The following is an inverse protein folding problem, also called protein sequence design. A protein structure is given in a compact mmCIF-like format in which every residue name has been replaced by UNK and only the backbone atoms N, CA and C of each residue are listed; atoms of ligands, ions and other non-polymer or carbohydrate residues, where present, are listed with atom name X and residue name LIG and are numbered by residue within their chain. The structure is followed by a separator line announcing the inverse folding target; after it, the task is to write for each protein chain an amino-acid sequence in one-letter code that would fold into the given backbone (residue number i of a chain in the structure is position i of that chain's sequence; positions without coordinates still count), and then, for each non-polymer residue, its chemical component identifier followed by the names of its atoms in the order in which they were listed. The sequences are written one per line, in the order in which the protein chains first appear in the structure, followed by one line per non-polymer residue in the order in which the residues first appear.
data_IF_975768066166
#
_entry.id   IF_975768066166
#
_cell.length_a   1.000
_cell.length_b   1.000
_cell.length_c   1.000
_cell.angle_alpha   90.00
_cell.angle_beta   90.00
_cell.angle_gamma   90.00
#
_symmetry.space_group_name_H-M   'P 1'
#
loop_
_entity.id
_entity.type
_entity.pdbx_description
1 polymer ?
#
# COMPACT_ATOMS: atom_id res chain seq x y z
N UNK A 1 -29.95 -89.84 -13.72
CA UNK A 1 -29.37 -90.55 -14.60
C UNK A 1 -29.13 -90.31 -16.06
N UNK A 2 -28.30 -90.60 -16.22
CA UNK A 2 -27.54 -90.25 -17.71
C UNK A 2 -27.00 -88.80 -17.80
N UNK A 3 -25.82 -88.11 -18.27
CA UNK A 3 -24.64 -88.56 -19.00
C UNK A 3 -24.66 -88.08 -20.35
N UNK A 4 -23.70 -87.47 -21.08
CA UNK A 4 -22.75 -87.33 -21.70
C UNK A 4 -22.94 -86.33 -22.93
N UNK A 5 -21.52 -85.65 -22.89
CA UNK A 5 -20.26 -85.27 -23.72
C UNK A 5 -20.08 -84.43 -24.86
N UNK A 6 -19.12 -83.00 -24.32
CA UNK A 6 -18.27 -83.02 -25.25
C UNK A 6 -18.66 -82.93 -26.55
N UNK A 7 -17.89 -81.84 -27.11
CA UNK A 7 -16.88 -81.30 -28.03
C UNK A 7 -16.66 -79.80 -28.61
N UNK A 8 -15.60 -79.98 -28.48
CA UNK A 8 -14.57 -78.67 -28.94
C UNK A 8 -15.40 -78.54 -30.45
N UNK A 9 -15.12 -77.25 -31.01
CA UNK A 9 -14.58 -76.55 -32.08
C UNK A 9 -14.16 -75.27 -32.04
N UNK A 10 -12.41 -75.10 -32.28
CA UNK A 10 -11.77 -74.17 -32.58
C UNK A 10 -12.03 -73.16 -34.07
N UNK A 11 -12.27 -72.00 -33.70
CA UNK A 11 -12.45 -70.85 -35.02
C UNK A 11 -11.50 -69.93 -34.64
N UNK A 12 -10.49 -69.75 -35.10
CA UNK A 12 -9.50 -68.79 -35.48
C UNK A 12 -10.01 -67.63 -36.17
N UNK A 13 -10.51 -66.52 -35.31
CA UNK A 13 -10.30 -65.69 -36.29
C UNK A 13 -10.09 -64.03 -36.23
N UNK A 14 -8.75 -63.93 -37.25
CA UNK A 14 -7.82 -63.22 -37.56
C UNK A 14 -8.66 -61.79 -37.54
N UNK A 15 -8.93 -60.76 -36.53
CA UNK A 15 -8.94 -59.87 -36.81
C UNK A 15 -8.30 -58.63 -36.16
N UNK A 16 -7.62 -57.98 -37.55
CA UNK A 16 -6.66 -56.88 -37.79
C UNK A 16 -6.91 -55.67 -36.64
N UNK A 17 -6.80 -54.62 -35.76
CA UNK A 17 -6.78 -54.09 -35.07
C UNK A 17 -5.72 -53.17 -35.89
N UNK A 18 -6.43 -51.95 -36.62
CA UNK A 18 -5.39 -50.47 -36.79
C UNK A 18 -5.10 -49.78 -35.49
N UNK A 19 -4.21 -49.86 -35.20
CA UNK A 19 -3.30 -49.18 -33.78
C UNK A 19 -3.95 -47.89 -34.00
N UNK A 20 -4.51 -46.91 -33.67
CA UNK A 20 -4.55 -45.71 -33.56
C UNK A 20 -3.69 -44.97 -32.53
N UNK A 21 -2.58 -44.49 -32.80
CA UNK A 21 -1.65 -43.97 -31.51
C UNK A 21 -1.84 -42.50 -30.98
N UNK A 22 -2.56 -42.73 -29.74
CA UNK A 22 -3.25 -41.65 -28.96
C UNK A 22 -1.64 -41.18 -28.75
N UNK A 23 -1.06 -40.09 -29.45
CA UNK A 23 0.10 -39.04 -28.57
C UNK A 23 -0.09 -38.30 -27.83
N UNK A 24 -0.54 -38.98 -26.33
CA UNK A 24 -0.59 -38.36 -25.08
C UNK A 24 0.75 -37.22 -24.85
N UNK A 25 0.11 -35.94 -25.29
CA UNK A 25 0.95 -35.07 -24.75
C UNK A 25 1.22 -34.85 -23.36
N UNK A 26 1.98 -35.30 -22.59
CA UNK A 26 2.11 -35.29 -20.94
C UNK A 26 2.71 -33.52 -21.11
N UNK A 27 1.43 -33.35 -21.05
CA UNK A 27 1.64 -31.94 -19.66
C UNK A 27 2.50 -32.12 -18.88
N UNK A 28 3.97 -31.62 -18.53
CA UNK A 28 4.84 -31.56 -17.83
C UNK A 28 3.93 -30.93 -17.22
N UNK A 29 3.89 -31.04 -15.85
CA UNK A 29 3.45 -30.78 -14.28
C UNK A 29 4.74 -30.09 -14.14
N UNK A 30 4.93 -28.78 -14.13
CA UNK A 30 5.86 -28.38 -13.93
C UNK A 30 6.23 -28.25 -11.82
N UNK A 31 7.38 -29.28 -11.47
CA UNK A 31 7.69 -29.30 -10.05
C UNK A 31 7.00 -28.08 -9.02
N UNK A 32 6.48 -29.00 -8.38
CA UNK A 32 5.67 -27.85 -7.13
C UNK A 32 6.45 -26.93 -6.52
N UNK A 33 7.73 -27.36 -6.26
CA UNK A 33 8.83 -26.48 -5.71
C UNK A 33 9.08 -24.97 -6.89
N UNK A 34 8.98 -25.32 -8.14
CA UNK A 34 9.13 -24.46 -9.24
C UNK A 34 8.08 -22.71 -9.59
N UNK A 35 6.77 -23.66 -9.05
CA UNK A 35 6.00 -22.58 -8.65
C UNK A 35 5.86 -21.75 -7.58
N UNK A 36 7.01 -22.41 -6.33
CA UNK A 36 6.98 -21.52 -5.08
C UNK A 36 8.08 -20.48 -4.87
N UNK A 37 8.87 -20.36 -6.03
CA UNK A 37 10.31 -19.49 -6.40
C UNK A 37 9.58 -18.43 -6.96
N UNK A 38 8.97 -17.65 -7.30
CA UNK A 38 7.88 -16.49 -7.97
C UNK A 38 7.44 -15.96 -7.03
N UNK A 39 8.11 -15.12 -6.48
CA UNK A 39 7.73 -13.61 -5.47
C UNK A 39 6.59 -12.87 -5.87
N UNK A 40 5.20 -12.69 -5.48
CA UNK A 40 4.15 -12.17 -5.99
C UNK A 40 4.04 -10.77 -4.73
N UNK A 41 3.24 -9.64 -5.41
CA UNK A 41 2.84 -8.74 -4.44
C UNK A 41 2.68 -9.76 -2.94
N UNK A 42 1.55 -10.23 -2.92
CA UNK A 42 0.53 -10.88 -1.85
C UNK A 42 1.13 -11.98 -1.35
N UNK A 43 2.51 -12.20 -1.28
CA UNK A 43 3.69 -12.89 -0.37
C UNK A 43 3.88 -11.76 0.95
N UNK A 44 3.60 -10.39 0.64
CA UNK A 44 3.86 -9.12 1.96
C UNK A 44 3.09 -9.73 2.92
N UNK A 45 2.60 -10.81 2.90
CA UNK A 45 1.37 -11.24 4.32
C UNK A 45 1.67 -12.42 4.57
N UNK A 46 2.28 -13.65 3.68
CA UNK A 46 2.68 -14.84 3.45
C UNK A 46 4.10 -15.34 4.70
N UNK A 47 4.35 -16.25 4.76
CA UNK A 47 5.62 -16.67 4.96
C UNK A 47 6.59 -17.70 3.33
N UNK A 48 7.49 -16.66 3.25
CA UNK A 48 7.91 -16.99 2.56
C UNK A 48 9.79 -17.13 2.03
N UNK A 49 10.05 -18.38 2.49
CA UNK A 49 11.24 -18.37 2.07
C UNK A 49 12.65 -17.31 1.62
N UNK A 50 12.03 -17.45 0.51
CA UNK A 50 13.16 -16.49 -0.22
C UNK A 50 13.14 -14.84 0.16
N UNK A 51 11.61 -14.35 0.34
CA UNK A 51 11.64 -13.23 0.78
C UNK A 51 12.47 -12.63 2.19
N UNK A 52 11.97 -14.02 3.43
CA UNK A 52 12.09 -13.34 3.95
C UNK A 52 14.12 -13.71 4.32
N UNK A 53 14.77 -14.41 3.05
CA UNK A 53 16.09 -14.61 2.89
C UNK A 53 16.57 -13.21 3.02
N UNK A 54 15.83 -12.79 1.93
CA UNK A 54 16.34 -11.42 1.08
C UNK A 54 16.14 -9.99 2.40
N UNK A 55 14.81 -10.51 3.33
CA UNK A 55 14.72 -9.23 4.13
C UNK A 55 15.70 -9.12 4.34
N UNK A 56 16.26 -10.39 5.71
CA UNK A 56 17.22 -10.27 6.86
C UNK A 56 18.84 -9.97 6.26
N UNK A 57 18.88 -10.44 5.15
CA UNK A 57 19.70 -10.34 4.08
C UNK A 57 20.41 -8.51 4.03
N UNK A 58 19.36 -8.27 3.47
CA UNK A 58 19.18 -6.39 2.87
C UNK A 58 19.02 -5.97 4.11
N UNK A 59 18.45 -6.44 5.59
CA UNK A 59 18.19 -5.01 7.25
C UNK A 59 19.46 -5.36 7.66
N UNK A 60 20.06 -6.53 7.36
CA UNK A 60 21.85 -6.24 8.13
C UNK A 60 22.54 -5.71 7.42
N UNK A 61 22.75 -5.11 6.27
CA UNK A 61 23.32 -4.65 5.73
C UNK A 61 23.67 -3.25 5.64
N UNK A 62 22.07 -2.85 6.32
CA UNK A 62 21.55 -1.37 6.55
C UNK A 62 22.20 -1.14 7.99
N UNK A 63 22.71 0.54 7.38
CA UNK A 63 23.13 1.47 8.83
C UNK A 63 21.89 1.64 9.51
N UNK A 64 21.76 2.18 10.65
CA UNK A 64 21.13 2.71 11.37
C UNK A 64 20.11 4.31 10.51
N UNK A 65 21.26 4.92 9.83
CA UNK A 65 20.70 5.76 9.12
C UNK A 65 19.97 5.64 7.94
N UNK A 66 20.12 4.43 7.12
CA UNK A 66 19.13 3.76 5.79
C UNK A 66 18.02 2.94 6.44
N UNK A 67 17.88 2.62 7.79
CA UNK A 67 16.42 2.08 8.31
C UNK A 67 15.36 2.95 8.70
N UNK A 68 16.22 4.35 9.03
CA UNK A 68 15.26 5.60 9.60
C UNK A 68 15.14 5.95 8.11
N UNK A 69 16.01 6.24 7.26
CA UNK A 69 15.62 6.67 5.98
C UNK A 69 14.32 6.31 5.30
N UNK A 70 14.07 4.43 5.15
CA UNK A 70 12.99 4.04 5.00
C UNK A 70 11.60 4.72 4.78
N UNK A 71 11.45 5.10 6.59
CA UNK A 71 10.29 5.46 6.92
C UNK A 71 9.75 6.64 6.34
N UNK A 72 10.28 7.53 5.63
CA UNK A 72 10.67 8.99 5.25
C UNK A 72 10.21 8.83 3.99
N UNK A 73 8.85 9.58 3.64
CA UNK A 73 8.42 9.91 2.16
C UNK A 73 8.38 11.54 1.97
N UNK A 74 9.11 12.25 1.70
CA UNK A 74 8.94 13.68 1.04
C UNK A 74 8.04 13.66 -0.13
N UNK A 75 7.56 14.85 -0.55
CA UNK A 75 6.76 15.11 -1.83
C UNK A 75 7.73 16.03 -2.89
N UNK A 76 7.64 15.68 -3.79
CA UNK A 76 7.99 16.60 -5.20
C UNK A 76 6.79 16.66 -6.37
N UNK A 77 7.15 17.89 -6.37
CA UNK A 77 6.15 18.35 -7.88
C UNK A 77 5.87 19.57 -7.79
N UNK A 78 4.55 20.30 -8.46
CA UNK A 78 4.20 22.02 -8.61
C UNK A 78 3.92 22.33 -6.30
N UNK A 79 3.20 20.77 -6.02
CA UNK A 79 2.38 21.33 -4.71
C UNK A 79 3.88 20.58 -3.44
N UNK A 80 4.88 19.64 -3.98
CA UNK A 80 5.79 19.07 -3.34
C UNK A 80 7.20 20.15 -3.16
N UNK A 81 8.14 19.91 -2.77
CA UNK A 81 9.64 20.24 -2.69
C UNK A 81 9.83 20.47 -4.28
N UNK A 82 11.22 21.45 -4.18
CA UNK A 82 11.86 21.06 -5.55
C UNK A 82 12.70 19.89 -6.09
N UNK A 83 12.77 19.69 -6.94
CA UNK A 83 13.31 18.54 -7.59
C UNK A 83 14.75 18.46 -6.77
N UNK A 84 15.57 18.96 -6.61
CA UNK A 84 16.98 19.56 -6.58
C UNK A 84 16.71 18.76 -4.72
N UNK A 85 16.00 19.21 -4.24
CA UNK A 85 15.96 19.35 -3.05
C UNK A 85 15.90 17.61 -2.39
N UNK A 86 15.00 16.86 -3.19
CA UNK A 86 14.63 15.63 -3.68
C UNK A 86 16.31 14.60 -3.43
N UNK A 87 16.72 15.68 -4.92
CA UNK A 87 18.60 14.92 -5.08
C UNK A 87 19.11 15.27 -3.78
N UNK A 88 19.01 16.49 -3.03
CA UNK A 88 20.10 16.80 -2.23
C UNK A 88 19.95 15.68 -1.06
N UNK A 89 18.15 15.01 -0.65
CA UNK A 89 18.18 13.99 0.07
C UNK A 89 18.29 12.54 -0.26
N UNK A 90 18.20 12.29 -1.62
CA UNK A 90 19.16 10.94 -1.42
C UNK A 90 20.15 10.99 -2.16
N UNK A 91 21.09 11.92 -1.90
CA UNK A 91 22.37 12.06 -2.27
C UNK A 91 23.16 11.50 -1.07
N UNK A 92 22.30 12.41 0.13
CA UNK A 92 22.58 12.27 2.10
C UNK A 92 21.75 11.07 2.23
N UNK A 93 21.26 9.99 1.41
CA UNK A 93 20.77 8.92 1.96
C UNK A 93 19.48 8.93 3.14
N UNK A 94 19.07 9.79 3.20
CA UNK A 94 17.89 10.19 4.39
C UNK A 94 16.58 9.88 3.92
N UNK A 95 16.33 9.28 2.77
CA UNK A 95 14.76 8.92 2.39
C UNK A 95 14.27 7.52 1.64
N UNK A 96 12.95 6.72 2.26
CA UNK A 96 13.03 5.99 1.81
C UNK A 96 12.26 5.65 0.30
N UNK A 97 11.56 7.08 0.42
CA UNK A 97 10.49 6.73 -0.80
C UNK A 97 10.47 8.35 -1.48
N UNK A 98 9.44 8.91 -2.28
CA UNK A 98 8.79 9.81 -2.62
C UNK A 98 6.73 10.09 -3.27
N UNK A 99 6.76 11.00 -2.79
CA UNK A 99 5.47 11.52 -3.40
C UNK A 99 5.69 12.17 -4.42
N UNK A 100 5.28 11.96 -5.83
CA UNK A 100 4.76 12.62 -6.83
C UNK A 100 3.53 13.13 -6.89
N UNK A 101 3.81 14.71 -6.49
CA UNK A 101 2.70 15.31 -6.14
C UNK A 101 2.44 16.64 -6.96
N UNK A 102 1.39 16.53 -7.92
CA UNK A 102 1.49 17.56 -8.96
C UNK A 102 2.09 17.88 -10.22
N UNK A 103 2.05 17.02 -11.39
CA UNK A 103 3.25 17.29 -12.55
C UNK A 103 2.50 16.87 -13.68
N UNK A 104 3.23 15.83 -14.74
CA UNK A 104 2.92 15.69 -15.73
C UNK A 104 3.77 14.32 -15.80
N UNK A 105 2.73 13.61 -16.63
CA UNK A 105 3.43 11.68 -16.62
C UNK A 105 4.53 11.56 -17.08
N UNK A 106 5.10 12.81 -17.98
CA UNK A 106 6.97 12.59 -18.93
C UNK A 106 7.53 13.35 -17.58
N UNK A 107 7.17 14.17 -16.97
CA UNK A 107 7.87 15.08 -15.96
C UNK A 107 8.32 14.02 -15.01
N UNK A 108 7.29 13.51 -14.94
CA UNK A 108 7.54 12.14 -13.26
C UNK A 108 8.23 11.01 -13.51
N UNK A 109 7.94 10.41 -14.72
CA UNK A 109 8.76 9.62 -15.60
C UNK A 109 10.14 9.64 -15.55
N UNK A 110 10.57 10.82 -16.12
CA UNK A 110 12.14 11.15 -16.03
C UNK A 110 12.94 11.37 -14.85
N UNK A 111 12.17 12.35 -13.74
CA UNK A 111 12.49 12.46 -12.36
C UNK A 111 12.49 10.92 -11.49
N UNK A 112 11.69 9.79 -11.83
CA UNK A 112 12.14 8.55 -11.04
C UNK A 112 12.97 7.94 -12.10
N UNK A 113 13.09 8.17 -13.36
CA UNK A 113 14.81 7.54 -14.02
C UNK A 113 15.96 8.26 -13.50
N UNK A 114 16.05 9.28 -12.84
CA UNK A 114 17.07 10.44 -12.34
C UNK A 114 17.12 10.50 -10.96
N UNK A 115 16.25 9.43 -10.02
CA UNK A 115 16.10 9.26 -9.04
C UNK A 115 16.59 7.84 -8.79
N UNK A 116 16.15 6.83 -9.24
CA UNK A 116 16.56 5.21 -9.92
C UNK A 116 18.54 5.15 -9.47
N UNK A 117 18.55 6.38 -11.05
CA UNK A 117 20.24 6.05 -11.40
C UNK A 117 20.64 6.77 -10.18
N UNK A 118 20.38 7.72 -9.24
CA UNK A 118 21.38 8.51 -8.59
C UNK A 118 21.17 7.38 -7.58
N UNK A 119 20.30 6.77 -6.53
CA UNK A 119 20.03 5.52 -5.89
C UNK A 119 20.93 4.38 -5.87
N UNK A 120 20.96 4.07 -7.55
CA UNK A 120 22.21 3.03 -7.20
C UNK A 120 23.60 3.32 -7.61
N UNK A 121 23.76 4.50 -7.52
CA UNK A 121 25.25 5.38 -7.67
C UNK A 121 25.85 5.51 -6.23
N UNK A 122 24.61 5.74 -5.24
CA UNK A 122 24.93 5.63 -4.21
C UNK A 122 24.86 4.40 -2.78
N UNK A 123 24.37 3.01 -4.23
CA UNK A 123 24.38 1.75 -2.73
C UNK A 123 23.31 1.84 -2.28
N UNK A 124 22.21 2.36 -2.67
CA UNK A 124 20.82 2.97 -1.86
C UNK A 124 20.05 1.68 -1.98
N UNK A 125 18.88 2.04 -1.11
CA UNK A 125 17.76 0.78 -1.23
C UNK A 125 16.75 1.13 -2.18
N UNK A 126 16.51 0.65 -3.24
CA UNK A 126 15.08 0.92 -4.74
C UNK A 126 14.31 2.07 -3.63
N UNK A 127 13.68 2.85 -4.33
CA UNK A 127 12.53 3.46 -3.21
C UNK A 127 10.85 3.03 -3.66
N UNK A 128 10.05 3.52 -2.66
CA UNK A 128 8.51 3.64 -3.24
C UNK A 128 8.41 5.02 -3.68
N UNK A 129 7.72 4.52 -5.21
CA UNK A 129 7.33 5.86 -5.43
C UNK A 129 5.95 5.97 -5.51
N UNK A 130 4.84 7.06 -5.10
CA UNK A 130 3.43 7.19 -4.96
C UNK A 130 3.01 8.52 -5.33
N UNK A 131 1.23 8.39 -5.38
CA UNK A 131 0.88 9.19 -6.06
C UNK A 131 -0.64 9.18 -5.35
N UNK A 132 -1.06 10.41 -4.94
CA UNK A 132 -3.03 10.65 -4.95
C UNK A 132 -3.39 10.26 -6.33
N UNK A 133 -3.18 9.26 -6.92
CA UNK A 133 -4.46 8.56 -8.13
C UNK A 133 -5.26 8.10 -7.99
N UNK A 134 -6.41 8.89 -6.64
CA UNK A 134 -7.98 9.01 -6.84
C UNK A 134 -8.69 9.18 -8.13
N UNK A 135 -9.40 8.18 -8.21
CA UNK A 135 -10.32 8.33 -9.64
C UNK A 135 -11.05 10.16 -9.93
N UNK A 136 -11.31 10.50 -8.94
CA UNK A 136 -11.42 12.13 -8.82
C UNK A 136 -10.52 13.16 -8.64
N UNK A 137 -8.99 12.65 -8.83
CA UNK A 137 -8.12 13.27 -8.36
C UNK A 137 -6.99 13.22 -9.45
N UNK A 138 -6.76 12.12 -10.03
CA UNK A 138 -5.97 11.64 -10.78
C UNK A 138 -5.91 12.45 -12.07
N UNK A 139 -6.63 13.03 -12.61
CA UNK A 139 -6.07 13.86 -14.01
C UNK A 139 -6.03 15.10 -13.62
N UNK A 140 -6.24 15.77 -12.05
CA UNK A 140 -5.78 17.02 -11.91
C UNK A 140 -4.37 17.58 -11.15
N UNK A 141 -4.16 15.88 -10.71
CA UNK A 141 -2.88 15.92 -9.76
C UNK A 141 -1.70 15.01 -10.80
N UNK A 142 -1.99 14.19 -12.43
CA UNK A 142 -1.33 13.87 -12.61
C UNK A 142 -1.62 14.52 -14.43
N UNK A 143 -1.37 15.48 -14.75
CA UNK A 143 -1.42 15.53 -16.30
C UNK A 143 -1.06 14.91 -17.19
N UNK A 144 -1.79 14.77 -18.04
CA UNK A 144 -1.12 13.86 -19.47
C UNK A 144 -1.82 12.07 -18.66
N UNK A 145 -2.55 11.56 -17.61
CA UNK A 145 -2.81 10.27 -17.56
C UNK A 145 -4.35 10.43 -17.89
N UNK A 146 -4.80 9.39 -17.97
CA UNK A 146 -6.01 8.96 -18.91
C UNK A 146 -6.91 8.98 -18.48
N UNK A 147 -7.58 10.28 -18.74
CA UNK A 147 -9.26 10.72 -18.19
C UNK A 147 -10.33 9.82 -17.40
N UNK A 148 -10.74 9.77 -16.26
CA UNK A 148 -11.50 9.09 -15.91
C UNK A 148 -12.56 9.71 -15.09
N UNK A 149 -13.82 8.74 -14.78
CA UNK A 149 -14.96 9.37 -14.04
C UNK A 149 -14.09 9.91 -12.53
N UNK A 150 -15.04 11.05 -11.56
CA UNK A 150 -14.91 11.18 -10.42
C UNK A 150 -15.43 10.08 -9.53
N UNK A 151 -14.85 9.40 -8.82
CA UNK A 151 -15.50 8.66 -7.96
C UNK A 151 -16.85 8.21 -7.31
N UNK A 152 -17.41 9.78 -6.89
CA UNK A 152 -19.06 9.92 -6.96
C UNK A 152 -20.05 9.65 -8.29
N UNK A 153 -19.25 9.70 -9.13
CA UNK A 153 -20.09 9.57 -10.62
C UNK A 153 -19.73 7.98 -11.49
N UNK A 154 -19.17 7.22 -10.68
CA UNK A 154 -19.23 5.54 -11.06
C UNK A 154 -20.39 5.28 -10.94
N UNK A 155 -20.74 4.25 -11.27
CA UNK A 155 -22.73 3.66 -11.17
C UNK A 155 -22.44 1.91 -11.00
N UNK A 156 -20.90 1.29 -11.40
CA UNK A 156 -21.06 0.23 -11.51
C UNK A 156 -19.95 -0.57 -11.06
N UNK A 157 -19.38 -1.48 -10.34
CA UNK A 157 -18.45 -2.06 -10.13
C UNK A 157 -17.11 -2.62 -10.80
N UNK A 158 -18.04 -2.84 -12.54
CA UNK A 158 -17.35 -2.74 -13.53
C UNK A 158 -17.04 -1.92 -14.01
N UNK A 159 -17.62 -0.65 -13.73
CA UNK A 159 -16.89 0.69 -14.18
C UNK A 159 -15.32 1.16 -13.09
N UNK A 160 -15.78 0.62 -12.01
CA UNK A 160 -15.08 1.01 -10.83
C UNK A 160 -13.76 0.00 -11.11
N UNK A 161 -13.37 -1.48 -11.81
CA UNK A 161 -12.37 -1.65 -12.12
C UNK A 161 -11.80 -1.80 -13.36
N UNK A 162 -13.03 -1.04 -14.57
CA UNK A 162 -12.42 -0.31 -15.79
C UNK A 162 -11.30 0.85 -15.28
N UNK A 163 -12.07 1.84 -13.83
CA UNK A 163 -10.82 2.81 -13.66
C UNK A 163 -9.86 2.86 -13.17
N UNK A 164 -9.99 1.96 -12.42
CA UNK A 164 -8.59 1.52 -11.34
C UNK A 164 -7.42 0.89 -12.32
N UNK A 165 -8.40 -0.15 -13.37
CA UNK A 165 -7.46 -0.97 -14.41
C UNK A 165 -6.24 0.47 -15.00
N UNK A 166 -7.35 1.53 -15.58
CA UNK A 166 -6.78 2.61 -16.24
C UNK A 166 -5.60 3.40 -15.92
N UNK A 167 -6.15 3.57 -14.13
CA UNK A 167 -5.20 4.31 -13.40
C UNK A 167 -3.90 3.39 -13.34
N UNK A 168 -4.11 2.38 -12.90
CA UNK A 168 -3.19 1.48 -12.38
C UNK A 168 -1.69 0.97 -14.00
N UNK A 169 -2.33 0.91 -14.78
CA UNK A 169 -1.38 1.74 -16.12
C UNK A 169 -0.95 2.38 -16.64
N UNK A 170 -1.46 3.39 -15.91
CA UNK A 170 -0.58 5.00 -16.27
C UNK A 170 0.29 4.84 -14.59
N UNK A 171 -0.20 4.80 -13.40
CA UNK A 171 1.20 4.46 -12.89
C UNK A 171 2.28 3.40 -13.11
N UNK A 172 1.65 2.49 -13.36
CA UNK A 172 2.71 1.65 -14.27
C UNK A 172 4.05 2.49 -15.35
N UNK A 173 3.36 2.84 -16.08
CA UNK A 173 4.10 3.57 -17.51
C UNK A 173 4.91 4.79 -16.40
N UNK A 174 4.72 5.51 -15.63
CA UNK A 174 5.28 6.75 -15.15
C UNK A 174 6.64 5.81 -14.02
N UNK A 175 6.36 4.71 -13.44
CA UNK A 175 7.18 4.04 -12.38
C UNK A 175 6.89 4.06 -11.15
N UNK A 176 5.67 4.31 -10.64
CA UNK A 176 4.82 4.75 -9.57
C UNK A 176 4.26 3.33 -9.38
N UNK A 177 4.67 2.90 -8.06
CA UNK A 177 4.35 1.70 -7.25
C UNK A 177 3.31 1.44 -6.25
N UNK A 178 2.72 2.85 -5.73
CA UNK A 178 2.37 2.87 -4.90
C UNK A 178 0.95 4.02 -4.41
N UNK A 179 -0.36 3.67 -4.44
CA UNK A 179 -1.44 4.08 -4.56
C UNK A 179 -1.85 4.97 -3.32
N UNK A 180 -2.02 5.96 -3.41
CA UNK A 180 -2.95 6.89 -1.95
C UNK A 180 -3.77 6.65 -2.20
N UNK A 181 -4.92 5.76 -2.98
CA UNK A 181 -6.46 5.43 -3.15
C UNK A 181 -6.61 4.46 -3.06
N UNK A 182 -8.04 3.70 -2.64
CA UNK A 182 -9.34 4.27 -2.36
C UNK A 182 -9.85 5.34 -1.57
N UNK A 183 -10.41 6.42 -1.65
CA UNK A 183 -10.78 6.74 -0.88
C UNK A 183 -12.00 6.22 0.04
N UNK A 184 -11.95 5.83 1.39
CA UNK A 184 -13.32 5.06 1.77
C UNK A 184 -14.08 6.05 2.74
N UNK A 185 -13.94 6.95 3.11
CA UNK A 185 -14.45 8.16 3.74
C UNK A 185 -16.09 8.06 3.29
N UNK A 186 -17.08 8.22 4.60
CA UNK A 186 -18.61 8.67 3.97
C UNK A 186 -18.60 10.16 3.58
N UNK A 187 -19.68 10.20 2.90
CA UNK A 187 -19.80 11.84 1.54
C UNK A 187 -20.20 12.49 2.52
N UNK A 188 -20.69 13.00 3.78
CA UNK A 188 -21.15 14.39 3.80
C UNK A 188 -20.15 15.35 3.75
N UNK A 189 -18.55 15.38 4.36
CA UNK A 189 -17.41 16.02 4.60
C UNK A 189 -17.41 16.74 3.17
N UNK A 190 -17.35 18.09 2.95
CA UNK A 190 -17.27 18.45 1.56
C UNK A 190 -15.79 18.50 0.79
N UNK A 191 -14.52 18.33 1.38
CA UNK A 191 -13.37 17.81 0.91
C UNK A 191 -12.70 16.57 0.89
N UNK A 192 -13.81 15.51 1.26
CA UNK A 192 -13.83 14.31 0.70
C UNK A 192 -14.78 13.88 -0.21
N UNK A 193 -15.89 14.28 -0.23
CA UNK A 193 -17.40 13.71 -0.88
C UNK A 193 -17.01 13.40 -1.53
N UNK A 194 -16.56 14.02 -2.99
CA UNK A 194 -16.68 13.92 -3.80
C UNK A 194 -15.62 12.72 -4.76
N UNK A 195 -14.79 12.39 -3.71
CA UNK A 195 -13.44 11.65 -3.75
C UNK A 195 -13.62 9.94 -3.48
N UNK A 196 -14.52 9.39 -2.48
CA UNK A 196 -15.64 8.54 -2.44
C UNK A 196 -16.31 7.87 -3.19
N UNK A 197 -16.63 6.97 -2.80
CA UNK A 197 -17.58 5.73 -3.75
C UNK A 197 -18.81 6.49 -3.42
N UNK A 198 -19.48 7.52 -3.51
CA UNK A 198 -21.24 7.84 -3.14
C UNK A 198 -21.40 7.62 -1.94
N UNK A 199 -22.39 7.89 -1.33
CA UNK A 199 -23.34 8.67 0.01
C UNK A 199 -23.06 7.24 0.45
N UNK A 200 -23.68 6.48 0.33
CA UNK A 200 -24.03 5.06 0.49
C UNK A 200 -23.01 4.04 1.37
N UNK A 201 -22.88 4.04 2.53
CA UNK A 201 -22.13 2.77 2.81
C UNK A 201 -21.93 1.79 2.12
N UNK A 202 -23.21 1.07 2.04
CA UNK A 202 -23.40 -0.42 1.12
C UNK A 202 -22.43 -0.78 -0.41
N UNK A 203 -21.86 0.74 -0.81
CA UNK A 203 -21.37 0.83 -2.05
C UNK A 203 -19.71 1.03 -1.41
N UNK A 204 -19.80 1.77 -0.46
CA UNK A 204 -18.07 2.34 -0.22
C UNK A 204 -17.20 0.91 -0.37
N UNK A 205 -17.69 -0.07 0.53
CA UNK A 205 -16.86 -0.79 0.95
C UNK A 205 -16.92 -2.19 -0.16
N UNK A 206 -18.00 -2.54 -1.37
CA UNK A 206 -17.30 -3.36 -2.24
C UNK A 206 -16.68 -2.88 -3.24
N UNK A 207 -16.93 -1.60 -3.93
CA UNK A 207 -16.11 -0.46 -4.50
C UNK A 207 -14.92 -0.43 -4.10
N UNK A 208 -14.91 -0.29 -3.03
CA UNK A 208 -13.08 -0.21 -2.25
C UNK A 208 -12.12 -1.55 -2.51
N UNK A 209 -13.11 -2.55 -2.68
CA UNK A 209 -12.15 -3.86 -2.28
C UNK A 209 -12.24 -3.92 -3.91
N UNK A 210 -13.24 -3.80 -4.70
CA UNK A 210 -12.75 -3.83 -6.46
C UNK A 210 -11.56 -3.28 -6.92
N UNK A 211 -11.32 -1.36 -6.60
CA UNK A 211 -10.48 -1.07 -6.57
C UNK A 211 -9.15 -1.26 -5.98
N UNK A 212 -9.23 -1.81 -4.83
CA UNK A 212 -7.84 -2.26 -4.17
C UNK A 212 -7.14 -3.18 -4.68
N UNK A 213 -8.22 -4.43 -5.22
CA UNK A 213 -7.80 -5.78 -5.85
C UNK A 213 -7.11 -5.45 -6.77
N UNK A 214 -7.88 -4.52 -7.43
CA UNK A 214 -7.81 -4.30 -9.12
C UNK A 214 -6.17 -3.63 -9.39
N UNK A 215 -6.37 -2.86 -8.24
CA UNK A 215 -4.52 -1.74 -8.42
C UNK A 215 -4.04 -2.87 -7.86
N UNK A 216 -3.76 -3.61 -6.89
CA UNK A 216 -2.86 -4.67 -6.52
C UNK A 216 -2.52 -5.87 -7.51
N UNK A 217 -3.55 -6.57 -7.76
CA UNK A 217 -3.19 -7.42 -9.22
C UNK A 217 -2.31 -6.69 -10.46
N UNK A 218 -2.36 -5.33 -10.48
CA UNK A 218 -1.36 -4.55 -10.91
C UNK A 218 -0.26 -4.31 -10.48
N UNK A 219 0.31 -4.86 -9.40
CA UNK A 219 1.66 -5.04 -8.44
C UNK A 219 1.84 -3.32 -8.75
N UNK A 220 1.03 -3.14 -7.97
CA UNK A 220 0.86 -1.31 -7.03
C UNK A 220 0.33 -1.43 -5.83
N UNK A 221 0.60 -1.07 -4.59
CA UNK A 221 0.10 -0.79 -3.79
C UNK A 221 -1.00 0.24 -3.49
N UNK A 222 -2.28 -0.15 -3.40
CA UNK A 222 -3.14 0.80 -2.76
C UNK A 222 -3.62 0.84 -1.76
N UNK A 223 -4.04 1.71 -1.19
CA UNK A 223 -4.16 2.46 0.19
C UNK A 223 -5.79 2.91 0.91
N UNK A 224 -6.29 1.78 1.46
CA UNK A 224 -7.86 2.73 1.86
C UNK A 224 -7.35 4.09 3.14
N UNK A 225 -8.14 5.09 2.70
CA UNK A 225 -8.18 6.16 3.22
C UNK A 225 -9.09 6.78 3.84
N UNK A 226 -9.39 8.34 4.91
CA UNK A 226 -8.78 8.09 5.97
C UNK A 226 -8.73 7.73 6.79
N UNK A 227 -7.94 6.49 7.56
CA UNK A 227 -8.57 5.78 9.11
C UNK A 227 -8.17 7.24 10.35
N UNK A 228 -9.04 7.13 11.27
CA UNK A 228 -10.41 6.04 11.38
C UNK A 228 -11.63 7.13 10.99
N UNK A 229 -11.70 7.74 9.59
CA UNK A 229 -12.86 8.35 8.95
C UNK A 229 -12.38 9.79 9.25
N UNK A 230 -12.89 10.49 8.07
CA UNK A 230 -12.96 11.53 7.50
C UNK A 230 -14.14 12.37 6.55
N UNK A 231 -15.07 11.58 6.60
CA UNK A 231 -16.55 11.63 5.66
C UNK A 231 -17.32 12.09 6.70
N UNK A 232 -17.27 12.65 8.28
CA UNK A 232 -18.72 12.56 9.24
C UNK A 232 -18.12 13.60 9.55
N UNK A 233 -16.91 14.10 9.61
CA UNK A 233 -15.93 15.86 10.33
C UNK A 233 -16.60 16.68 9.65
N UNK A 234 -16.92 17.64 9.97
CA UNK A 234 -17.28 19.34 9.27
C UNK A 234 -16.05 19.64 8.55
N UNK A 235 -15.11 19.83 9.21
CA UNK A 235 -14.09 20.59 8.95
C UNK A 235 -12.66 19.65 8.01
N UNK A 236 -11.66 20.66 7.54
CA UNK A 236 -10.60 20.54 6.57
C UNK A 236 -9.60 20.41 7.23
N UNK A 237 -8.92 19.67 7.63
CA UNK A 237 -7.46 18.64 7.96
C UNK A 237 -6.30 19.55 7.58
N UNK A 238 -6.40 20.15 6.53
CA UNK A 238 -5.25 20.73 5.70
C UNK A 238 -4.99 21.84 6.35
N UNK A 239 -5.96 22.70 7.59
CA UNK A 239 -6.30 23.77 8.23
C UNK A 239 -5.63 23.41 9.71
N UNK A 240 -6.78 22.45 10.36
CA UNK A 240 -6.49 22.17 11.81
C UNK A 240 -6.69 21.34 11.91
N UNK A 241 -6.78 20.71 12.85
CA UNK A 241 -7.26 19.37 13.62
C UNK A 241 -8.59 19.28 13.60
N UNK A 242 -9.22 18.37 13.58
CA UNK A 242 -10.49 18.38 13.06
C UNK A 242 -11.06 17.26 14.26
N UNK A 243 -12.42 16.76 14.64
CA UNK A 243 -12.38 15.72 15.76
C UNK A 243 -13.54 15.10 15.91
N UNK A 244 -13.64 13.73 15.75
CA UNK A 244 -14.61 12.71 15.89
C UNK A 244 -14.95 13.09 17.33
N UNK A 245 -16.20 13.17 17.54
CA UNK A 245 -17.19 13.52 18.79
C UNK A 245 -18.00 12.16 18.92
N UNK A 246 -17.47 11.35 19.82
CA UNK A 246 -18.48 9.89 20.47
C UNK A 246 -17.79 8.69 19.40
N UNK A 247 -18.72 8.24 19.19
CA UNK A 247 -18.19 6.91 17.75
C UNK A 247 -17.76 7.19 16.83
N UNK A 248 -16.99 5.99 16.41
CA UNK A 248 -16.38 5.72 15.26
C UNK A 248 -16.65 5.19 14.19
N UNK A 249 -17.88 6.35 13.62
CA UNK A 249 -18.62 5.23 12.96
C UNK A 249 -18.10 4.64 11.37
N UNK A 250 -17.28 5.58 10.70
CA UNK A 250 -16.57 4.68 10.26
C UNK A 250 -15.47 3.71 9.61
N UNK A 251 -15.16 3.36 11.22
CA UNK A 251 -14.95 1.94 11.60
C UNK A 251 -14.68 0.90 10.73
N UNK A 252 -16.28 0.61 10.18
CA UNK A 252 -16.96 -0.50 9.99
C UNK A 252 -16.83 -0.71 8.32
N UNK A 253 -15.72 0.17 8.05
CA UNK A 253 -15.67 0.18 6.46
C UNK A 253 -13.97 -0.53 6.72
N UNK A 254 -13.50 -0.65 7.39
CA UNK A 254 -12.05 -1.30 7.58
C UNK A 254 -12.18 -2.39 7.57
N UNK A 255 -12.59 -3.41 8.38
CA UNK A 255 -12.78 -4.98 8.70
C UNK A 255 -12.82 -5.46 7.17
N UNK A 256 -13.60 -5.42 6.47
CA UNK A 256 -13.91 -6.08 5.16
C UNK A 256 -12.70 -6.38 4.15
N UNK A 257 -12.08 -4.87 4.08
CA UNK A 257 -10.78 -4.73 3.26
C UNK A 257 -9.88 -4.84 4.14
N UNK A 258 -9.67 -4.81 5.41
CA UNK A 258 -8.74 -5.91 5.50
C UNK A 258 -8.57 -7.34 5.82
N UNK A 259 -9.58 -8.20 5.70
CA UNK A 259 -9.98 -9.39 5.03
C UNK A 259 -9.88 -9.60 3.96
N UNK A 260 -9.78 -8.48 2.93
CA UNK A 260 -9.84 -8.76 1.42
C UNK A 260 -8.14 -8.08 1.40
N UNK A 261 -7.40 -8.27 2.66
CA UNK A 261 -5.76 -7.81 2.36
C UNK A 261 -5.66 -6.72 1.63
N UNK A 262 -5.84 -5.53 1.87
CA UNK A 262 -5.30 -4.64 1.50
C UNK A 262 -3.99 -4.27 2.14
N UNK A 263 -3.42 -3.63 1.37
CA UNK A 263 -1.77 -3.56 1.74
C UNK A 263 -0.87 -2.22 2.46
N UNK A 264 -2.17 -1.57 2.32
CA UNK A 264 -2.00 0.06 2.87
C UNK A 264 -3.28 0.67 4.03
N UNK A 265 -3.06 1.26 4.72
CA UNK A 265 -4.07 2.16 5.27
C UNK A 265 -3.52 3.54 5.79
N UNK A 266 -4.07 4.92 5.23
CA UNK A 266 -3.78 6.08 5.80
C UNK A 266 -3.89 6.77 6.78
N UNK A 267 -3.68 6.92 7.73
CA UNK A 267 -4.50 7.59 9.33
C UNK A 267 -4.37 9.06 9.03
N UNK A 268 -5.94 9.78 9.29
CA UNK A 268 -5.91 10.91 9.26
C UNK A 268 -5.31 11.41 9.86
N UNK A 269 -4.90 12.84 10.16
CA UNK A 269 -5.02 14.18 11.25
C UNK A 269 -6.17 14.61 12.26
N UNK A 270 -6.92 13.50 12.53
CA UNK A 270 -8.13 13.63 13.28
C UNK A 270 -8.17 13.10 14.51
N UNK A 271 -8.02 13.81 15.54
CA UNK A 271 -8.70 13.93 16.87
C UNK A 271 -9.86 13.36 17.49
N UNK A 272 -9.97 12.34 18.34
CA UNK A 272 -11.56 11.38 19.27
C UNK A 272 -11.38 11.94 20.48
N UNK A 273 -12.77 12.50 21.05
CA UNK A 273 -13.05 13.19 21.80
C UNK A 273 -14.60 12.33 22.28
N UNK A 274 -14.95 12.37 23.37
CA UNK A 274 -16.00 12.11 24.25
C UNK A 274 -15.88 10.47 23.70
N UNK A 275 -15.03 9.63 23.98
CA UNK A 275 -15.04 8.32 23.25
C UNK A 275 -14.39 6.99 24.47
N UNK A 276 -14.70 6.86 25.30
CA UNK A 276 -14.32 5.92 26.45
C UNK A 276 -12.92 5.46 26.15
N UNK A 277 -13.15 4.60 24.93
CA UNK A 277 -11.69 3.36 25.07
C UNK A 277 -10.84 4.27 23.86
N UNK A 278 -11.52 5.25 22.94
CA UNK A 278 -10.44 5.50 21.44
C UNK A 278 -10.07 7.18 21.94
N UNK A 279 -10.73 7.66 23.02
CA UNK A 279 -9.96 9.28 23.35
C UNK A 279 -8.40 9.40 22.90
N UNK A 280 -8.44 10.31 21.82
CA UNK A 280 -6.64 11.32 21.63
C UNK A 280 -6.37 11.87 22.55
N UNK A 281 -7.26 12.10 23.54
CA UNK A 281 -6.73 13.49 24.37
C UNK A 281 -6.41 14.83 24.00
N UNK A 282 -6.90 15.05 22.73
CA UNK A 282 -6.56 15.82 21.92
C UNK A 282 -5.33 16.28 20.96
N UNK A 283 -4.61 14.72 20.61
CA UNK A 283 -3.59 14.23 19.53
C UNK A 283 -4.77 14.10 18.31
N UNK A 284 -4.01 14.18 17.44
CA UNK A 284 -4.25 13.54 16.33
C UNK A 284 -4.11 12.08 16.39
N UNK A 285 -5.09 11.55 15.28
CA UNK A 285 -4.94 9.66 15.09
C UNK A 285 -3.69 9.28 14.82
N UNK A 286 -2.95 9.99 14.05
CA UNK A 286 -1.61 9.83 13.68
C UNK A 286 -0.62 9.75 14.19
N UNK A 287 -1.09 10.48 15.94
CA UNK A 287 -0.29 10.45 16.91
C UNK A 287 -0.30 9.86 18.27
N UNK A 288 -1.53 9.12 18.37
CA UNK A 288 -2.20 8.39 19.03
C UNK A 288 -1.74 7.00 18.85
N UNK A 289 -1.15 6.16 19.90
CA UNK A 289 -0.62 4.66 20.33
C UNK A 289 -2.38 3.76 20.07
N UNK A 290 -3.65 4.68 20.78
CA UNK A 290 -5.10 3.74 21.17
C UNK A 290 -5.73 3.83 19.38
N UNK A 291 -5.42 4.14 18.63
CA UNK A 291 -5.55 4.78 17.49
C UNK A 291 -5.00 3.43 15.94
N UNK A 292 -3.70 3.86 16.31
CA UNK A 292 -2.96 3.33 14.98
C UNK A 292 -2.65 1.40 16.00
N UNK A 293 -1.52 1.91 16.66
CA UNK A 293 -1.88 0.90 17.86
C UNK A 293 -3.06 -0.55 18.27
N UNK A 294 -3.53 -0.40 19.04
CA UNK A 294 -4.68 -1.05 19.71
C UNK A 294 -5.84 -1.00 18.61
N UNK A 295 -6.04 0.04 18.18
CA UNK A 295 -7.34 0.33 17.15
C UNK A 295 -6.88 -0.75 16.29
N UNK A 296 -6.16 0.04 15.28
CA UNK A 296 -6.08 -0.69 13.93
C UNK A 296 -4.95 -1.63 13.70
N UNK A 297 -4.05 -2.24 14.62
CA UNK A 297 -3.45 -3.15 14.35
C UNK A 297 -3.73 -4.51 15.37
N UNK A 298 -3.94 -4.25 16.58
CA UNK A 298 -4.28 -4.98 17.49
C UNK A 298 -5.63 -5.44 17.62
N UNK A 299 -6.66 -4.72 17.20
CA UNK A 299 -8.29 -5.35 17.39
C UNK A 299 -8.50 -5.13 16.26
N UNK A 300 -8.24 -4.76 14.90
CA UNK A 300 -8.91 -4.99 13.61
C UNK A 300 -8.17 -5.73 12.85
N UNK A 301 -6.30 -6.18 13.63
CA UNK A 301 -5.58 -7.04 13.30
C UNK A 301 -4.93 -6.37 11.60
N UNK A 302 -4.96 -5.78 11.67
CA UNK A 302 -4.09 -4.76 10.11
C UNK A 302 -2.85 -5.00 10.20
N UNK A 303 -2.54 -5.69 9.26
CA UNK A 303 -0.75 -6.16 9.16
C UNK A 303 0.13 -5.30 7.98
N UNK A 304 -0.47 -4.60 7.36
CA UNK A 304 -0.08 -4.24 6.26
C UNK A 304 0.58 -2.74 6.73
N UNK A 305 1.25 -1.96 5.74
CA UNK A 305 2.04 -0.94 5.97
C UNK A 305 0.94 0.64 6.22
N UNK A 306 0.82 0.90 7.96
CA UNK A 306 0.40 2.22 8.13
C UNK A 306 1.12 4.06 7.88
N UNK A 307 0.78 4.62 6.79
CA UNK A 307 1.20 5.73 6.64
C UNK A 307 0.52 6.80 7.66
N UNK A 308 0.93 7.68 7.86
CA UNK A 308 0.50 8.98 8.21
C UNK A 308 -0.31 9.78 6.32
N UNK A 309 -1.21 10.75 6.87
CA UNK A 309 -1.52 11.97 6.41
C UNK A 309 -0.20 12.83 6.01
N UNK A 310 -0.83 13.69 5.39
CA UNK A 310 0.23 14.79 5.14
C UNK A 310 1.24 15.42 6.47
N UNK A 311 2.12 14.96 6.75
CA UNK A 311 3.15 15.77 8.10
C UNK A 311 3.24 17.04 8.29
N UNK A 312 3.09 17.99 7.31
CA UNK A 312 3.11 19.37 6.94
C UNK A 312 1.39 19.74 7.17
N UNK A 313 0.69 19.28 7.12
CA UNK A 313 -0.89 19.72 7.29
C UNK A 313 -0.96 20.49 8.75
N UNK A 314 -2.31 21.55 8.31
CA UNK A 314 -2.83 22.21 9.91
C UNK A 314 -3.11 21.24 10.88
N UNK A 315 -3.80 20.34 10.81
CA UNK A 315 -4.26 18.85 11.75
C UNK A 315 -3.26 18.26 12.50
N UNK A 316 -1.69 18.57 12.59
CA UNK A 316 -0.72 17.74 12.96
C UNK A 316 0.69 18.77 13.11
N UNK A 317 0.95 19.70 12.58
CA UNK A 317 1.95 20.91 12.43
C UNK A 317 2.43 21.10 13.50
N UNK A 318 1.15 21.41 14.48
CA UNK A 318 1.70 22.22 16.18
C UNK A 318 1.41 21.34 16.70
N UNK A 319 1.81 20.07 16.64
CA UNK A 319 2.27 18.72 17.38
C UNK A 319 3.55 18.41 17.99
N UNK A 320 4.20 19.05 19.20
CA UNK A 320 5.68 18.64 18.90
C UNK A 320 6.30 17.73 19.28
N UNK A 321 7.26 17.26 17.87
CA UNK A 321 7.96 16.11 17.88
C UNK A 321 6.79 14.99 17.57
N UNK A 322 5.92 15.63 16.29
CA UNK A 322 5.28 14.93 15.47
C UNK A 322 5.55 13.68 14.63
N UNK A 323 6.70 13.50 14.06
CA UNK A 323 7.55 12.83 13.45
C UNK A 323 7.37 11.74 14.74
N UNK A 324 8.22 11.62 15.72
CA UNK A 324 8.20 10.36 16.23
C UNK A 324 7.24 10.19 17.87
N UNK A 325 6.54 11.07 17.07
CA UNK A 325 5.22 10.56 17.84
C UNK A 325 4.61 9.39 17.17
N UNK A 326 4.53 9.79 15.78
CA UNK A 326 3.77 9.00 14.52
C UNK A 326 3.91 7.85 14.73
N UNK A 327 5.54 7.63 14.70
CA UNK A 327 5.98 5.95 14.53
C UNK A 327 5.76 5.54 15.97
N UNK A 328 6.07 5.96 17.26
CA UNK A 328 5.92 5.74 18.73
C UNK A 328 4.07 5.12 18.57
N UNK A 329 3.16 6.37 17.88
CA UNK A 329 1.92 5.34 17.77
C UNK A 329 1.76 4.13 16.79
N UNK A 330 2.86 4.20 16.09
CA UNK A 330 3.11 2.70 15.25
C UNK A 330 2.78 2.79 13.79
N UNK A 331 3.14 3.60 13.13
CA UNK A 331 2.81 4.50 11.72
C UNK A 331 4.01 3.77 11.29
N UNK A 332 4.30 3.21 9.81
CA UNK A 332 5.38 2.59 9.28
C UNK A 332 5.94 3.96 8.44
N UNK A 333 5.20 4.72 8.06
CA UNK A 333 5.72 5.76 6.75
C UNK A 333 5.02 7.38 7.39
N UNK A 334 6.03 7.91 7.07
CA UNK A 334 6.19 9.36 7.70
C UNK A 334 5.82 10.01 6.48
N UNK A 335 5.08 10.30 5.77
CA UNK A 335 4.41 11.16 4.20
C UNK A 335 4.43 12.47 4.27
N UNK A 336 4.89 13.22 3.77
CA UNK A 336 5.28 14.97 3.53
C UNK A 336 6.34 15.12 4.45
N UNK A 337 6.98 14.94 5.38
CA UNK A 337 7.57 15.71 6.63
C UNK A 337 7.99 16.93 6.32
N UNK A 338 7.58 18.34 6.94
CA UNK A 338 7.75 19.71 6.47
C UNK A 338 9.11 19.85 6.18
N UNK A 339 10.35 19.35 6.81
CA UNK A 339 11.87 19.42 6.60
C UNK A 339 11.83 17.85 6.38
N UNK A 340 12.30 17.15 5.27
CA UNK A 340 13.17 15.58 5.72
C UNK A 340 14.46 15.27 6.72
N UNK A 341 15.10 16.21 6.46
CA UNK A 341 16.77 16.34 7.16
C UNK A 341 16.34 16.67 8.47
N UNK A 342 15.27 17.85 8.89
CA UNK A 342 15.47 17.72 10.01
C UNK A 342 14.17 16.42 10.24
N UNK A 343 13.74 15.93 10.13
CA UNK A 343 12.71 15.00 10.30
C UNK A 343 13.71 13.35 10.76
N UNK A 344 14.66 13.49 9.61
CA UNK A 344 15.91 12.36 9.67
C UNK A 344 16.37 12.50 11.16
N UNK A 345 16.53 13.62 11.27
CA UNK A 345 17.81 13.88 12.46
C UNK A 345 17.10 14.39 13.68
N UNK A 346 16.16 14.57 13.70
CA UNK A 346 14.72 14.28 15.01
C UNK A 346 14.64 12.50 15.32
N UNK A 347 14.48 11.93 14.49
CA UNK A 347 14.48 10.54 14.52
C UNK A 347 15.72 9.40 14.94
N UNK A 348 16.97 10.33 14.27
CA UNK A 348 18.08 9.62 14.67
C UNK A 348 18.27 9.76 16.05
N UNK A 349 17.98 11.24 16.56
CA UNK A 349 18.58 11.19 18.08
C UNK A 349 17.48 10.63 19.06
N UNK A 350 16.23 10.29 18.57
CA UNK A 350 15.38 9.33 19.20
C UNK A 350 15.71 7.69 19.50
N UNK A 351 16.25 7.29 18.18
CA UNK A 351 16.15 6.50 18.13
C UNK A 351 18.07 5.33 18.82
N UNK A 352 18.48 6.38 18.47
CA UNK A 352 19.84 6.53 19.67
C UNK A 352 20.00 6.66 20.92
N UNK A 353 18.98 7.08 22.03
CA UNK A 353 18.61 6.97 23.15
C UNK A 353 17.68 5.66 23.30
N UNK A 354 16.49 5.58 22.99
CA UNK A 354 15.34 5.03 23.11
C UNK A 354 15.19 3.55 22.00
N UNK A 355 15.72 2.32 23.32
CA UNK A 355 15.72 1.07 22.39
C UNK A 355 14.19 1.01 22.39
N UNK A 356 13.22 1.01 22.56
CA UNK A 356 11.91 0.66 22.35
C UNK A 356 11.82 1.30 20.87
N UNK A 357 11.65 2.71 20.95
CA UNK A 357 12.16 3.49 19.81
C UNK A 357 12.75 3.02 18.60
N UNK A 358 14.11 2.38 18.95
CA UNK A 358 14.36 1.53 18.08
C UNK A 358 14.00 0.40 17.31
N UNK A 359 13.13 -0.24 17.91
CA UNK A 359 12.65 -1.80 17.89
C UNK A 359 11.23 -1.01 16.58
N UNK A 360 10.87 0.06 16.97
CA UNK A 360 9.64 0.64 16.22
C UNK A 360 9.80 1.01 14.57
N UNK A 361 11.53 1.62 14.75
CA UNK A 361 12.16 1.76 13.47
C UNK A 361 12.56 0.44 12.73
N UNK A 362 13.25 -0.13 13.26
CA UNK A 362 13.77 -1.39 12.85
C UNK A 362 12.39 -2.43 11.84
N UNK A 363 11.18 -2.73 12.84
CA UNK A 363 10.08 -3.06 12.32
C UNK A 363 9.35 -2.66 11.13
N UNK A 364 9.07 -0.88 11.55
CA UNK A 364 8.73 -0.53 9.97
C UNK A 364 9.68 -0.53 8.98
N UNK A 365 11.19 -0.39 8.68
CA UNK A 365 11.37 -0.76 7.62
C UNK A 365 11.92 -2.32 7.56
N UNK A 366 11.97 -3.02 8.27
CA UNK A 366 11.55 -4.41 7.56
C UNK A 366 10.35 -4.62 6.87
N UNK A 367 9.54 -4.00 7.39
CA UNK A 367 7.82 -4.23 6.51
C UNK A 367 8.08 -3.77 5.52
N UNK A 368 8.84 -2.39 5.21
CA UNK A 368 8.82 -1.55 4.10
C UNK A 368 9.87 -2.33 2.82
N UNK A 369 10.87 -2.77 3.66
CA UNK A 369 11.72 -3.80 2.65
C UNK A 369 11.11 -5.06 2.48
N UNK A 370 10.44 -5.81 3.00
CA UNK A 370 9.23 -6.50 2.51
C UNK A 370 8.79 -6.25 1.65
N UNK A 371 7.85 -5.20 1.70
CA UNK A 371 7.04 -4.65 0.57
C UNK A 371 8.07 -4.42 -0.54
N UNK A 372 9.03 -3.97 -0.48
CA UNK A 372 9.97 -3.64 -1.84
C UNK A 372 10.36 -4.85 -2.55
N UNK A 373 10.60 -6.02 -1.59
CA UNK A 373 11.24 -7.50 -2.43
C UNK A 373 9.88 -7.96 -2.82
N UNK A 374 8.67 -7.88 -2.16
CA UNK A 374 7.38 -8.15 -2.73
C UNK A 374 6.65 -7.42 -4.51
N UNK A 375 6.97 -5.92 -4.57
CA UNK A 375 7.16 -5.46 -5.81
C UNK A 375 8.11 -5.99 -6.71
N UNK A 376 9.53 -6.55 -6.47
CA UNK A 376 10.26 -6.71 -7.55
C UNK A 376 11.24 -6.15 -7.25
N UNK A 377 11.33 -5.03 -6.24
CA UNK A 377 12.30 -3.68 -6.48
C UNK A 377 13.59 -4.27 -6.01
N UNK A 378 13.34 -5.14 -4.86
CA UNK A 378 14.98 -6.02 -4.24
C UNK A 378 14.92 -7.84 -4.54
N UNK A 379 16.28 -7.65 -4.88
CA UNK A 379 15.90 -9.25 -5.88
C UNK A 379 17.09 -9.97 -5.08
#
# INVERSE_FOLDING_TARGET
MNIIKTMFFLSILLTLSQGCAQIQKEEKELPQEALNDTIVLMDFFREHKKVDSILEATFRAMSPKLRIAQVLMPATGRLGKPKEQIIENIKDSIIGGVLMLNGTKDQFTLWIQEFDSLIVNTHGIPFLYSADAEPSLVNRKINGSTPVKFANQIDSIEEVDRVAKSISKDLNDIGINYNFAPVVDMSPNKTVGFRSFGKNPENIVPWSAQFIKTTQDHNILATAKHFPGHGLVSGDTHKSLQVINGSLKEIKNYPPLIEDSVLSIMVAHIAVQNNEKYSTKGLPATCSEKIVTKLLKEELGFKGLVVTDAMNMGGVISVPNHNVKAINAGCDIILMPLDAKKAHKELSAEYAKNPEFQQKIDAAAKKIIRMKICLGLIR
#
